data_IF_891813385707
#
_entry.id   IF_891813385707
#
_cell.length_a   1.000
_cell.length_b   1.000
_cell.length_c   1.000
_cell.angle_alpha   90.00
_cell.angle_beta   90.00
_cell.angle_gamma   90.00
#
_symmetry.space_group_name_H-M   'P 1'
#
loop_
_entity.id
_entity.type
_entity.pdbx_description
1 polymer ?
#
# COMPACT_ATOMS: atom_id res chain seq x y z
N UNK A 1 -25.57 3.47 32.66
CA UNK A 1 -24.57 3.81 31.58
C UNK A 1 -25.46 3.20 30.38
N UNK A 2 -25.16 3.64 28.88
CA UNK A 2 -25.64 3.48 27.92
C UNK A 2 -24.91 2.89 27.34
N UNK A 3 -25.71 1.61 26.49
CA UNK A 3 -24.48 0.48 25.99
C UNK A 3 -25.16 0.93 24.05
N UNK A 4 -24.09 0.79 23.69
CA UNK A 4 -24.15 1.12 21.99
C UNK A 4 -23.40 0.49 21.36
N UNK A 5 -24.47 -0.16 20.33
CA UNK A 5 -24.26 -0.96 19.30
C UNK A 5 -23.72 -1.02 18.42
N UNK A 6 -22.39 -0.56 17.41
CA UNK A 6 -21.68 0.05 16.42
C UNK A 6 -21.53 -0.93 15.20
N UNK A 7 -21.83 -0.48 14.43
CA UNK A 7 -21.47 -1.30 12.58
C UNK A 7 -21.22 -0.40 11.82
N UNK A 8 -19.91 -0.92 11.40
CA UNK A 8 -19.15 -0.39 10.13
C UNK A 8 -18.27 -1.56 9.81
N UNK A 9 -18.16 -0.50 8.61
CA UNK A 9 -16.92 -1.45 7.51
C UNK A 9 -15.76 -0.89 7.80
N UNK A 10 -16.04 0.74 8.39
CA UNK A 10 -14.03 1.17 8.45
C UNK A 10 -14.22 0.80 9.95
N UNK A 11 -12.75 -0.17 9.32
CA UNK A 11 -11.93 -1.01 10.76
C UNK A 11 -11.41 0.22 11.67
N UNK A 12 -11.27 1.29 10.82
CA UNK A 12 -10.39 2.31 11.92
C UNK A 12 -11.05 2.77 12.95
N UNK A 13 -12.45 3.07 12.65
CA UNK A 13 -13.34 3.82 13.64
C UNK A 13 -13.75 3.04 14.37
N UNK A 14 -13.69 1.57 14.02
CA UNK A 14 -14.45 0.21 14.64
C UNK A 14 -13.28 0.25 15.96
N UNK A 15 -12.10 0.46 15.92
CA UNK A 15 -10.86 -0.12 16.45
C UNK A 15 -10.85 0.91 17.78
N UNK A 16 -10.70 2.47 17.14
CA UNK A 16 -11.00 3.74 17.98
C UNK A 16 -12.57 3.72 18.85
N UNK A 17 -13.57 3.56 18.61
CA UNK A 17 -14.28 3.62 19.14
C UNK A 17 -14.84 2.58 20.00
N UNK A 18 -14.61 1.27 20.17
CA UNK A 18 -15.27 0.24 19.88
C UNK A 18 -14.22 -0.75 21.19
N UNK A 19 -14.82 -0.92 22.72
CA UNK A 19 -13.45 -2.25 23.38
C UNK A 19 -13.98 -3.10 22.78
N UNK A 20 -14.75 -3.77 22.61
CA UNK A 20 -15.11 -5.34 22.01
C UNK A 20 -15.64 -5.40 20.43
N UNK A 21 -15.50 -6.53 19.94
CA UNK A 21 -15.87 -6.31 18.32
C UNK A 21 -16.33 -7.62 18.02
N UNK A 22 -17.32 -8.03 17.38
CA UNK A 22 -18.28 -8.94 16.76
C UNK A 22 -17.57 -8.94 15.19
N UNK A 23 -16.83 -10.25 15.20
CA UNK A 23 -17.15 -10.45 13.35
C UNK A 23 -17.52 -10.95 12.80
N UNK A 24 -18.52 -10.94 12.00
CA UNK A 24 -19.38 -11.52 11.14
C UNK A 24 -19.23 -11.88 9.60
N UNK A 25 -18.88 -13.00 9.23
CA UNK A 25 -18.90 -13.33 7.68
C UNK A 25 -19.65 -14.04 7.80
N UNK A 26 -20.61 -14.00 6.34
CA UNK A 26 -21.65 -14.57 5.35
C UNK A 26 -22.95 -15.04 6.86
N UNK A 27 -22.74 -14.18 7.95
CA UNK A 27 -23.86 -14.33 8.50
C UNK A 27 -23.73 -15.38 10.39
N UNK A 28 -22.24 -16.08 9.97
CA UNK A 28 -22.10 -16.45 10.86
C UNK A 28 -20.99 -15.81 11.72
N UNK A 29 -20.24 -16.16 12.92
CA UNK A 29 -19.26 -15.52 13.85
C UNK A 29 -18.33 -15.91 13.66
N UNK A 30 -17.54 -15.21 13.42
CA UNK A 30 -15.96 -15.73 12.80
C UNK A 30 -14.87 -15.59 14.63
N UNK A 31 -15.27 -14.18 14.57
CA UNK A 31 -14.22 -14.01 16.05
C UNK A 31 -15.46 -12.96 16.64
N UNK A 32 -14.80 -12.80 18.31
CA UNK A 32 -15.71 -11.47 19.34
C UNK A 32 -14.25 -11.67 20.33
N UNK A 33 -14.21 -10.77 20.64
CA UNK A 33 -12.89 -10.22 22.09
C UNK A 33 -12.86 -9.05 22.00
N UNK A 34 -11.94 -8.26 22.24
CA UNK A 34 -11.08 -7.33 22.19
C UNK A 34 -11.01 -6.43 20.66
N UNK A 35 -11.24 -5.25 20.72
CA UNK A 35 -11.12 -4.55 19.67
C UNK A 35 -9.91 -4.84 18.51
N UNK A 36 -8.75 -4.25 19.64
CA UNK A 36 -7.54 -4.59 18.73
C UNK A 36 -7.51 -5.98 18.46
N UNK A 37 -7.55 -6.62 19.02
CA UNK A 37 -6.96 -8.11 18.29
C UNK A 37 -7.81 -8.95 17.50
N UNK A 38 -9.24 -8.48 17.64
CA UNK A 38 -10.01 -8.70 16.23
C UNK A 38 -9.91 -7.92 15.13
N UNK A 39 -9.83 -6.48 15.06
CA UNK A 39 -9.79 -5.68 14.00
C UNK A 39 -8.07 -6.20 12.90
N UNK A 40 -7.27 -6.65 14.33
CA UNK A 40 -5.86 -7.27 13.39
C UNK A 40 -6.11 -8.70 12.65
N UNK A 41 -7.05 -9.75 13.01
CA UNK A 41 -7.38 -10.59 12.78
C UNK A 41 -7.86 -10.31 11.45
N UNK A 42 -9.36 -9.96 11.69
CA UNK A 42 -9.42 -9.31 10.56
C UNK A 42 -8.80 -9.16 9.13
N UNK A 43 -8.31 -7.67 9.77
CA UNK A 43 -6.71 -7.21 8.45
C UNK A 43 -6.20 -8.08 8.03
N UNK A 44 -5.60 -9.21 8.85
CA UNK A 44 -4.66 -10.15 8.01
C UNK A 44 -5.35 -11.13 7.18
N UNK A 45 -6.87 -11.50 8.07
CA UNK A 45 -7.53 -12.69 6.88
C UNK A 45 -8.10 -11.61 5.68
N UNK A 46 -8.09 -10.16 5.76
CA UNK A 46 -8.60 -9.70 4.46
C UNK A 46 -7.06 -9.64 3.70
N UNK A 47 -6.18 -9.25 4.11
CA UNK A 47 -4.90 -9.59 3.36
C UNK A 47 -4.58 -10.96 2.56
N UNK A 48 -4.58 -11.93 3.36
CA UNK A 48 -4.15 -12.80 2.87
C UNK A 48 -6.00 -13.48 1.77
N UNK A 49 -7.06 -13.06 1.63
CA UNK A 49 -7.59 -13.23 0.43
C UNK A 49 -7.00 -12.28 -0.36
N UNK A 50 -6.22 -11.08 0.13
CA UNK A 50 -6.28 -10.07 -1.52
C UNK A 50 -5.44 -10.86 -1.98
N UNK A 51 -4.06 -11.50 -1.49
CA UNK A 51 -3.06 -12.22 -1.73
C UNK A 51 -3.34 -13.39 -2.70
N UNK A 52 -4.47 -13.60 -2.14
CA UNK A 52 -5.54 -14.83 -3.34
C UNK A 52 -5.21 -14.43 -4.38
N UNK A 53 -6.56 -12.76 -4.69
CA UNK A 53 -6.91 -12.26 -5.37
C UNK A 53 -5.84 -11.58 -6.31
N UNK A 54 -4.74 -11.09 -5.93
CA UNK A 54 -3.71 -10.47 -6.49
C UNK A 54 -2.75 -11.41 -7.27
N UNK A 55 -2.82 -12.88 -6.46
CA UNK A 55 -1.80 -13.69 -7.41
C UNK A 55 -2.44 -14.35 -8.11
N UNK A 56 -3.64 -14.13 -8.99
CA UNK A 56 -4.74 -14.59 -9.78
C UNK A 56 -4.77 -13.19 -10.73
N UNK A 57 -4.57 -12.07 -10.33
CA UNK A 57 -4.47 -10.90 -11.17
C UNK A 57 -2.93 -10.63 -11.42
N UNK A 58 -1.83 -11.11 -10.58
CA UNK A 58 -0.56 -10.81 -11.03
C UNK A 58 -0.50 -11.65 -12.42
N UNK A 59 -1.01 -12.69 -13.10
CA UNK A 59 -0.97 -12.83 -14.42
C UNK A 59 -1.46 -11.83 -15.45
N UNK A 60 -2.20 -11.02 -15.24
CA UNK A 60 -2.68 -9.90 -16.15
C UNK A 60 -1.66 -9.07 -16.17
N UNK A 61 -1.08 -8.49 -15.39
CA UNK A 61 -0.87 -7.15 -14.98
C UNK A 61 0.88 -7.17 -15.37
N UNK A 62 1.50 -7.28 -15.97
CA UNK A 62 2.68 -6.94 -16.59
C UNK A 62 3.04 -5.66 -16.20
N UNK A 63 3.68 -5.55 -15.00
CA UNK A 63 4.89 -4.06 -14.86
C UNK A 63 5.92 -3.92 -14.79
N UNK A 64 6.86 -2.57 -15.66
CA UNK A 64 8.17 -2.88 -15.04
C UNK A 64 8.07 -1.93 -13.93
N UNK A 65 9.36 -2.48 -13.14
CA UNK A 65 10.25 -1.55 -12.22
C UNK A 65 11.56 -0.94 -12.51
N UNK A 66 11.47 0.55 -12.49
CA UNK A 66 12.79 0.88 -12.30
C UNK A 66 13.09 1.47 -11.04
N UNK A 67 14.68 1.65 -10.85
CA UNK A 67 14.82 2.00 -9.79
C UNK A 67 16.38 2.86 -9.63
N UNK A 68 16.49 4.10 -9.31
CA UNK A 68 17.85 4.37 -9.80
C UNK A 68 17.83 5.53 -8.07
N UNK A 69 19.08 5.87 -8.01
CA UNK A 69 19.53 6.70 -7.11
C UNK A 69 19.63 8.18 -7.54
N UNK A 70 18.71 9.07 -6.46
CA UNK A 70 19.06 10.29 -7.48
C UNK A 70 19.14 11.39 -6.11
N UNK A 71 19.77 12.61 -6.77
CA UNK A 71 19.89 13.40 -6.08
C UNK A 71 19.23 13.93 -4.89
N UNK A 72 19.74 14.94 -4.07
CA UNK A 72 18.91 15.94 -3.27
C UNK A 72 18.37 16.81 -3.38
N UNK A 73 18.80 17.64 -4.69
CA UNK A 73 18.75 18.34 -5.37
C UNK A 73 17.52 18.12 -6.06
N UNK A 74 17.27 16.79 -6.80
CA UNK A 74 15.66 16.65 -7.35
C UNK A 74 14.64 16.87 -7.01
N UNK A 75 13.98 17.69 -7.59
CA UNK A 75 12.38 18.53 -7.13
C UNK A 75 11.15 17.21 -7.31
N UNK A 76 10.82 17.08 -6.39
CA UNK A 76 9.55 15.68 -6.37
C UNK A 76 8.41 16.23 -5.63
N UNK A 77 7.65 16.34 -6.15
CA UNK A 77 6.04 16.35 -5.57
C UNK A 77 6.29 16.11 -3.87
N UNK A 78 6.23 16.53 -2.86
CA UNK A 78 6.14 16.23 -1.34
C UNK A 78 4.69 15.50 -1.08
N UNK A 79 4.37 14.81 -0.37
CA UNK A 79 3.02 14.27 0.34
C UNK A 79 3.03 15.00 1.65
N UNK A 80 2.22 15.33 1.07
CA UNK A 80 1.13 16.35 2.16
C UNK A 80 0.66 15.52 3.55
N UNK A 81 0.83 14.71 3.56
CA UNK A 81 0.22 13.20 4.45
C UNK A 81 1.11 11.59 4.40
N UNK A 82 1.98 11.81 5.72
CA UNK A 82 2.25 10.51 5.69
C UNK A 82 1.49 10.08 7.57
N UNK A 83 0.71 9.05 7.12
CA UNK A 83 0.51 8.65 8.09
C UNK A 83 1.52 7.70 9.13
N UNK A 84 1.91 7.87 10.35
CA UNK A 84 3.47 7.47 10.90
C UNK A 84 3.27 6.25 10.67
N UNK A 85 2.68 5.35 10.21
CA UNK A 85 2.06 3.97 9.75
C UNK A 85 3.42 3.34 8.64
N UNK A 86 3.88 3.82 7.84
CA UNK A 86 4.75 3.64 6.93
C UNK A 86 6.35 3.78 6.72
N UNK A 87 7.05 4.03 8.00
CA UNK A 87 8.13 4.23 8.13
C UNK A 87 8.66 3.30 9.23
N UNK A 88 9.95 2.64 8.85
CA UNK A 88 10.64 2.24 9.97
C UNK A 88 11.76 2.70 10.29
N UNK A 89 12.55 2.58 11.50
CA UNK A 89 13.82 3.15 11.69
C UNK A 89 14.83 3.39 10.05
N UNK A 90 14.60 2.75 9.53
CA UNK A 90 15.79 2.54 8.62
C UNK A 90 15.46 3.13 7.36
N UNK A 91 13.92 3.13 7.36
CA UNK A 91 13.87 3.84 5.54
C UNK A 91 12.52 5.04 5.65
N UNK A 92 12.26 6.07 5.72
CA UNK A 92 11.70 7.11 5.21
C UNK A 92 10.59 6.91 3.67
N UNK A 93 9.46 7.20 3.47
CA UNK A 93 9.03 7.32 2.12
C UNK A 93 8.95 9.42 2.73
N UNK A 94 9.44 9.83 1.22
CA UNK A 94 9.60 11.05 0.93
C UNK A 94 8.49 11.68 0.20
N UNK A 95 8.00 11.01 -0.86
CA UNK A 95 7.15 11.49 -2.04
C UNK A 95 6.26 9.67 -2.56
N UNK A 96 5.27 10.20 -2.90
CA UNK A 96 4.34 8.71 -3.75
C UNK A 96 3.70 9.80 -4.57
N UNK A 97 3.95 9.54 -5.91
CA UNK A 97 3.03 10.56 -7.36
C UNK A 97 2.68 9.72 -8.30
N UNK A 98 1.63 10.38 -9.05
CA UNK A 98 1.86 9.53 -10.03
C UNK A 98 1.92 10.11 -11.48
N UNK A 99 2.42 9.45 -12.89
CA UNK A 99 2.40 10.23 -13.87
C UNK A 99 1.81 8.97 -14.99
N UNK A 100 1.27 9.77 -16.07
CA UNK A 100 1.11 9.43 -17.10
C UNK A 100 2.34 8.78 -18.32
N UNK A 101 1.94 8.45 -19.19
CA UNK A 101 3.34 7.77 -20.36
C UNK A 101 3.94 8.39 -20.88
N UNK A 102 3.63 9.88 -20.73
CA UNK A 102 4.46 10.64 -21.03
C UNK A 102 4.97 11.60 -20.01
N UNK A 103 5.24 11.05 -18.82
CA UNK A 103 5.71 11.68 -17.36
C UNK A 103 5.12 13.06 -16.65
N UNK A 104 3.96 13.42 -17.60
CA UNK A 104 3.06 14.46 -16.56
C UNK A 104 2.03 13.73 -15.47
N UNK A 105 2.21 14.89 -14.65
CA UNK A 105 1.90 14.52 -13.41
C UNK A 105 0.27 14.35 -13.35
N UNK A 106 0.10 13.10 -13.26
CA UNK A 106 -1.58 13.04 -13.14
C UNK A 106 -2.53 13.00 -11.48
N UNK A 107 -3.42 12.95 -11.12
CA UNK A 107 -4.21 12.87 -9.88
C UNK A 107 -5.32 12.21 -9.91
N UNK A 108 -5.92 11.57 -11.13
CA UNK A 108 -6.83 10.57 -11.76
C UNK A 108 -6.19 9.48 -11.85
N UNK A 109 -7.47 8.58 -12.17
CA UNK A 109 -6.62 7.17 -13.33
C UNK A 109 -7.34 6.68 -13.29
N UNK A 110 -7.22 6.27 -14.91
CA UNK A 110 -8.47 5.82 -15.54
C UNK A 110 -8.03 4.63 -15.80
N UNK A 111 -8.95 3.57 -16.00
CA UNK A 111 -8.86 1.79 -16.36
C UNK A 111 -8.60 2.10 -17.92
N UNK A 112 -7.22 1.16 -18.08
CA UNK A 112 -6.88 0.60 -19.68
C UNK A 112 -6.18 1.87 -20.17
N UNK A 113 -5.11 2.31 -19.09
CA UNK A 113 -4.17 3.79 -19.05
C UNK A 113 -3.27 3.18 -18.50
N UNK A 114 -2.09 3.92 -19.17
CA UNK A 114 -0.20 3.22 -18.35
C UNK A 114 -0.06 4.35 -17.64
N UNK A 115 0.35 4.32 -16.62
CA UNK A 115 1.09 4.97 -15.41
C UNK A 115 2.18 4.30 -15.05
N UNK A 116 2.82 5.48 -14.36
CA UNK A 116 3.76 5.29 -13.34
C UNK A 116 3.45 6.30 -11.88
N UNK A 117 3.84 4.77 -11.15
CA UNK A 117 3.88 5.46 -9.53
C UNK A 117 5.54 5.48 -9.28
N UNK A 118 5.57 6.55 -8.93
CA UNK A 118 6.76 6.98 -8.24
C UNK A 118 6.94 7.33 -6.58
N UNK A 119 7.74 6.06 -5.98
CA UNK A 119 7.81 6.29 -5.01
C UNK A 119 9.03 6.47 -4.24
N UNK A 120 9.25 7.45 -3.58
CA UNK A 120 10.75 7.76 -3.07
C UNK A 120 11.10 7.84 -1.36
N UNK A 121 12.55 7.01 -1.63
CA UNK A 121 12.69 6.54 -0.28
C UNK A 121 13.54 7.56 0.28
N UNK A 122 13.90 7.17 1.33
CA UNK A 122 14.69 8.02 2.20
C UNK A 122 15.67 6.74 3.38
N UNK A 123 16.85 6.73 3.28
CA UNK A 123 17.68 5.57 3.56
C UNK A 123 18.35 5.93 5.00
N UNK A 124 17.47 5.92 6.39
CA UNK A 124 18.09 6.65 7.45
C UNK A 124 19.20 5.46 8.43
N UNK A 125 19.14 4.42 7.73
CA UNK A 125 20.33 3.50 7.91
C UNK A 125 20.59 2.60 6.57
N UNK A 126 21.70 2.10 6.58
CA UNK A 126 21.97 0.45 5.76
C UNK A 126 20.88 -0.11 5.77
N UNK A 127 20.12 -0.49 4.67
CA UNK A 127 19.06 -0.88 4.62
C UNK A 127 19.26 -1.84 3.20
N UNK A 128 19.66 -3.04 3.08
CA UNK A 128 20.14 -4.13 2.56
C UNK A 128 18.09 -4.86 2.24
N UNK A 129 18.42 -5.45 0.56
CA UNK A 129 16.97 -5.48 0.61
C UNK A 129 15.80 -5.43 0.79
N UNK A 130 15.63 -4.14 0.66
CA UNK A 130 14.23 -3.75 0.79
C UNK A 130 13.25 -4.12 -0.44
N UNK A 131 12.03 -4.68 0.38
CA UNK A 131 11.21 -4.65 -0.85
C UNK A 131 10.38 -3.70 -0.61
N UNK A 132 9.79 -2.97 -2.06
CA UNK A 132 9.26 -1.61 -1.62
C UNK A 132 7.99 -2.14 -2.56
N UNK A 133 7.10 -1.65 -2.43
CA UNK A 133 5.41 -1.52 -3.21
C UNK A 133 4.25 -0.59 -2.91
N UNK A 134 3.43 -0.78 -3.43
CA UNK A 134 1.81 -0.22 -3.10
C UNK A 134 1.01 -1.23 -3.40
N UNK A 135 -0.17 -0.65 -2.84
CA UNK A 135 -1.64 -1.29 -3.19
C UNK A 135 -2.78 -0.18 -3.74
N UNK A 136 -3.61 -0.59 -4.54
CA UNK A 136 -4.67 0.60 -4.76
C UNK A 136 -5.51 -0.16 -4.21
N UNK A 137 -6.69 0.76 -3.71
CA UNK A 137 -7.74 0.19 -3.15
C UNK A 137 -8.83 1.34 -3.39
N UNK A 138 -10.05 0.36 -3.38
CA UNK A 138 -11.15 1.25 -3.60
C UNK A 138 -11.69 1.51 -2.70
N UNK A 139 -12.58 2.54 -2.67
CA UNK A 139 -13.33 3.70 -1.22
C UNK A 139 -14.02 2.45 -0.34
N UNK A 140 -13.55 1.54 -0.45
CA UNK A 140 -14.37 0.26 0.34
C UNK A 140 -12.85 -0.67 0.85
N UNK A 141 -11.88 -0.15 1.17
CA UNK A 141 -10.54 -0.80 1.23
C UNK A 141 -10.41 -2.03 0.41
N UNK A 142 -11.04 -2.48 -0.72
CA UNK A 142 -10.95 -3.83 -1.34
C UNK A 142 -9.40 -3.86 -2.32
N UNK A 143 -8.36 -4.67 -2.31
CA UNK A 143 -7.44 -3.96 -3.65
C UNK A 143 -7.55 -4.35 -4.66
N UNK A 144 -7.00 -3.65 -5.65
CA UNK A 144 -7.70 -3.45 -6.86
C UNK A 144 -6.65 -3.77 -7.63
N UNK A 145 -5.27 -3.48 -7.02
CA UNK A 145 -3.86 -3.84 -7.75
C UNK A 145 -2.85 -3.87 -6.45
N UNK A 146 -2.12 -4.73 -6.79
CA UNK A 146 -0.91 -4.51 -6.00
C UNK A 146 0.46 -4.83 -6.73
N UNK A 147 1.26 -4.22 -6.63
CA UNK A 147 2.88 -4.35 -7.35
C UNK A 147 3.94 -4.14 -6.31
N UNK A 148 5.48 -4.60 -6.56
CA UNK A 148 6.34 -4.50 -5.40
C UNK A 148 7.58 -4.70 -6.29
N UNK A 149 8.94 -4.73 -5.89
CA UNK A 149 10.36 -4.74 -7.05
C UNK A 149 10.57 -6.05 -6.75
N UNK A 150 10.17 -6.60 -5.82
CA UNK A 150 10.63 -8.54 -5.50
C UNK A 150 9.65 -9.11 -6.47
N UNK A 151 8.79 -9.42 -6.43
CA UNK A 151 7.51 -10.03 -7.53
C UNK A 151 7.49 -9.50 -8.87
N UNK A 152 7.81 -8.64 -8.88
CA UNK A 152 7.29 -8.23 -10.37
C UNK A 152 9.16 -8.64 -11.31
N UNK A 153 9.96 -7.66 -10.74
CA UNK A 153 11.23 -7.78 -11.13
C UNK A 153 12.21 -9.65 -10.31
N UNK A 154 11.59 -9.72 -9.31
CA UNK A 154 12.90 -10.36 -8.80
C UNK A 154 14.01 -9.82 -7.73
N UNK A 155 14.25 -8.30 -7.91
CA UNK A 155 15.17 -8.10 -7.85
C UNK A 155 14.54 -7.27 -5.95
N UNK A 156 15.61 -6.99 -5.65
CA UNK A 156 15.58 -5.90 -4.26
C UNK A 156 16.37 -5.01 -4.26
N UNK A 157 16.15 -3.55 -3.47
CA UNK A 157 16.64 -2.42 -3.32
C UNK A 157 17.64 -2.57 -2.52
N UNK A 158 18.83 -2.54 -2.75
CA UNK A 158 19.56 -1.87 -1.58
C UNK A 158 20.52 -0.23 -1.25
N UNK A 159 20.06 -0.08 -0.18
CA UNK A 159 20.28 1.39 0.04
C UNK A 159 21.54 1.55 1.17
N UNK A 160 22.12 2.82 1.33
CA UNK A 160 23.37 2.79 2.24
C UNK A 160 22.74 4.17 3.20
N UNK A 161 22.78 4.41 4.00
CA UNK A 161 22.89 4.97 4.95
C UNK A 161 23.37 6.69 3.97
N UNK A 162 21.63 7.93 4.45
CA UNK A 162 21.58 8.64 3.27
C UNK A 162 21.52 8.59 1.69
N UNK A 163 21.27 7.67 1.46
CA UNK A 163 20.76 7.18 -0.01
C UNK A 163 19.22 7.92 -0.44
N UNK A 164 18.91 8.46 -1.05
CA UNK A 164 17.33 8.83 -1.71
C UNK A 164 17.62 8.22 -3.02
N UNK A 165 16.32 7.11 -3.04
CA UNK A 165 16.39 5.73 -3.98
C UNK A 165 15.06 6.33 -4.47
N UNK A 166 14.32 6.40 -6.06
CA UNK A 166 13.37 6.60 -6.94
C UNK A 166 13.32 5.01 -7.18
N UNK A 167 11.98 4.59 -7.10
CA UNK A 167 11.46 3.40 -7.61
C UNK A 167 10.33 3.77 -8.06
N UNK A 168 10.29 3.52 -9.35
CA UNK A 168 9.27 3.51 -10.77
C UNK A 168 8.27 2.38 -11.29
N UNK A 169 7.08 2.55 -10.98
CA UNK A 169 6.15 1.21 -11.55
C UNK A 169 5.66 1.28 -12.82
N UNK A 170 5.77 0.97 -13.63
CA UNK A 170 5.46 1.77 -14.97
C UNK A 170 4.03 0.28 -15.19
N UNK A 171 2.78 0.36 -15.26
CA UNK A 171 1.47 -0.53 -15.13
C UNK A 171 0.37 0.25 -16.05
N UNK A 172 -0.31 -1.24 -16.95
CA UNK A 172 -1.78 -0.59 -17.23
C UNK A 172 -2.88 -0.88 -16.21
N UNK A 173 -3.54 0.40 -15.76
CA UNK A 173 -4.77 0.18 -14.66
C UNK A 173 -5.77 -1.10 -15.46
N UNK A 174 -5.58 -2.48 -14.60
CA UNK A 174 -6.67 -3.04 -15.35
C UNK A 174 -8.34 -2.42 -14.90
N UNK A 175 -9.31 -3.35 -15.57
CA UNK A 175 -11.05 -3.15 -15.55
C UNK A 175 -11.10 -4.40 -14.76
N UNK A 176 -11.66 -3.84 -13.31
CA UNK A 176 -12.08 -4.17 -12.63
C UNK A 176 -13.67 -4.91 -12.22
#
# INVERSE_FOLDING_TARGET
GVTILFVSHDIGSVRQMCSRVLWLDHGTVRAFGEAAHICDMYMDEKRKSAEYVAGHIQDEVAGNVFMEKIDEERKYPKISFVEDRFHNDSVAIRSLFFTDSEDKAVNRLYVDKTYRTHVVIECMKDAPSLIVGFVLENNKGLPLFDINNFINQGEVVNGKKNDIIEIVYEYTLPRI
#
